data_IF_268485324506
#
_entry.id   IF_268485324506
#
_cell.length_a   1.000
_cell.length_b   1.000
_cell.length_c   1.000
_cell.angle_alpha   90.00
_cell.angle_beta   90.00
_cell.angle_gamma   90.00
#
_symmetry.space_group_name_H-M   'P 1'
#
loop_
_entity.id
_entity.type
_entity.pdbx_description
1 polymer ?
#
# COMPACT_ATOMS: atom_id res chain seq x y z
N UNK A 1 -5.19 5.21 7.98
CA UNK A 1 -4.73 4.30 8.95
C UNK A 1 -3.56 4.79 9.36
N UNK A 2 -3.34 5.02 10.83
CA UNK A 2 -1.46 4.87 11.32
C UNK A 2 -1.35 3.61 12.15
N UNK A 3 -0.44 2.99 12.43
CA UNK A 3 0.88 2.33 12.76
C UNK A 3 1.88 2.55 13.25
N UNK A 4 2.53 2.06 13.78
CA UNK A 4 4.16 1.37 14.53
C UNK A 4 3.95 0.11 14.17
N UNK A 5 5.04 -0.40 13.51
CA UNK A 5 5.73 -1.53 12.99
C UNK A 5 7.21 -1.26 13.30
N UNK A 6 7.75 -2.32 14.16
CA UNK A 6 8.82 -2.73 14.30
C UNK A 6 9.76 -0.95 13.97
N UNK A 7 9.32 -0.05 15.06
CA UNK A 7 10.18 1.16 14.76
C UNK A 7 9.64 2.10 13.80
N UNK A 8 9.10 1.60 12.42
CA UNK A 8 8.51 2.28 11.63
C UNK A 8 7.49 2.83 11.35
N UNK A 9 7.01 4.09 11.01
CA UNK A 9 5.82 4.77 11.01
C UNK A 9 5.06 4.81 9.50
N UNK A 10 4.03 3.52 9.66
CA UNK A 10 3.04 3.77 8.29
C UNK A 10 1.68 4.68 8.49
N UNK A 11 1.72 5.64 7.97
CA UNK A 11 0.09 6.16 7.82
C UNK A 11 -0.21 6.73 6.25
N UNK A 12 -1.70 6.08 6.16
CA UNK A 12 -2.15 6.61 4.74
C UNK A 12 -2.50 7.72 4.47
N UNK A 13 -2.87 8.90 5.22
CA UNK A 13 -2.58 10.16 5.02
C UNK A 13 -1.75 10.93 4.65
N UNK A 14 -0.68 10.91 5.32
CA UNK A 14 0.71 11.48 4.98
C UNK A 14 1.39 10.55 3.74
N UNK A 15 1.37 9.05 3.48
CA UNK A 15 1.86 8.34 2.29
C UNK A 15 1.07 8.30 1.08
N UNK A 16 1.81 8.44 0.02
CA UNK A 16 0.94 7.97 -0.94
C UNK A 16 0.86 7.04 -1.68
N UNK A 17 -0.62 6.80 -2.47
CA UNK A 17 -0.92 6.08 -2.84
C UNK A 17 -0.35 5.51 -4.61
N UNK A 18 -0.18 4.18 -4.29
CA UNK A 18 0.49 3.98 -5.51
C UNK A 18 -0.31 3.09 -6.49
N UNK A 19 -1.49 2.49 -5.95
CA UNK A 19 -2.21 1.65 -6.37
C UNK A 19 -3.40 0.98 -5.98
N UNK A 20 -4.29 0.23 -5.96
CA UNK A 20 -5.12 -0.75 -6.12
C UNK A 20 -5.71 -1.66 -6.65
N UNK A 21 -6.56 -2.63 -5.50
CA UNK A 21 -7.02 -4.01 -6.20
C UNK A 21 -8.33 -3.86 -5.43
N UNK A 22 -9.34 -3.21 -6.57
CA UNK A 22 -10.48 -2.81 -5.73
C UNK A 22 -11.74 -4.12 -5.27
N UNK A 23 -10.84 -5.53 -6.00
CA UNK A 23 -11.95 -6.67 -5.15
C UNK A 23 -11.25 -6.86 -4.02
N UNK A 24 -10.40 -6.15 -3.28
CA UNK A 24 -10.00 -6.48 -2.19
C UNK A 24 -9.93 -5.72 -0.78
N UNK A 25 -10.39 -4.43 -1.25
CA UNK A 25 -10.35 -3.72 -0.71
C UNK A 25 -8.85 -3.28 -0.17
N UNK A 26 -7.93 -3.48 -0.81
CA UNK A 26 -6.51 -3.51 -0.65
C UNK A 26 -5.59 -2.36 -1.13
N UNK A 27 -5.24 -1.14 -0.78
CA UNK A 27 -4.45 -0.28 -1.30
C UNK A 27 -2.67 0.01 -0.57
N UNK A 28 -2.03 0.13 -2.25
CA UNK A 28 -0.57 0.14 -1.79
C UNK A 28 0.39 1.15 -1.60
N UNK A 29 0.42 1.83 -0.83
CA UNK A 29 1.32 3.22 -0.46
C UNK A 29 3.12 2.90 -0.35
N UNK A 30 3.09 3.88 -0.94
CA UNK A 30 4.65 4.53 0.03
C UNK A 30 4.79 4.95 0.70
N UNK A 31 5.84 5.72 1.67
CA UNK A 31 5.50 6.66 2.71
C UNK A 31 7.14 7.70 2.22
N UNK A 32 6.83 8.54 2.92
CA UNK A 32 7.87 9.77 2.86
C UNK A 32 9.82 9.08 2.91
N UNK A 33 10.37 8.23 3.81
CA UNK A 33 11.35 7.36 3.51
C UNK A 33 11.12 6.18 2.48
N UNK A 34 10.35 6.07 1.73
CA UNK A 34 10.98 5.63 0.95
C UNK A 34 9.99 3.83 0.73
N UNK A 35 9.32 3.43 2.12
CA UNK A 35 9.46 2.12 2.24
C UNK A 35 7.88 2.08 1.52
N UNK A 36 7.35 0.76 1.66
CA UNK A 36 6.28 0.18 0.85
C UNK A 36 5.26 -0.41 1.88
N UNK A 37 4.10 -0.16 1.96
CA UNK A 37 2.92 -1.27 3.02
C UNK A 37 1.82 -1.13 2.27
N UNK A 38 0.95 -2.29 2.52
CA UNK A 38 -0.32 -2.69 1.76
C UNK A 38 -1.45 -2.11 2.97
N UNK A 39 -2.31 -1.37 3.00
CA UNK A 39 -3.00 -1.31 3.22
C UNK A 39 -4.71 -2.09 3.48
N UNK A 40 -5.18 -2.61 4.00
CA UNK A 40 -6.17 -3.48 3.75
C UNK A 40 -7.55 -2.75 4.69
N UNK A 41 -8.58 -2.09 4.00
CA UNK A 41 -9.62 -1.84 4.34
C UNK A 41 -10.54 -2.81 4.71
N UNK A 42 -11.07 -2.62 5.94
CA UNK A 42 -12.13 -3.45 6.48
C UNK A 42 -13.18 -3.63 5.43
N UNK A 43 -13.63 -4.62 4.48
CA UNK A 43 -14.93 -4.59 3.73
C UNK A 43 -15.77 -5.28 4.28
N UNK A 44 -17.14 -4.74 4.59
CA UNK A 44 -18.32 -5.35 5.57
C UNK A 44 -18.66 -6.77 5.45
N UNK A 45 -18.01 -7.47 4.19
CA UNK A 45 -18.21 -9.03 3.80
C UNK A 45 -17.45 -9.76 4.37
N UNK A 46 -16.06 -9.10 5.11
CA UNK A 46 -15.01 -10.08 5.92
C UNK A 46 -15.00 -10.02 7.44
N UNK A 47 -15.85 -9.01 7.48
CA UNK A 47 -15.20 -9.18 9.47
C UNK A 47 -14.08 -9.17 9.84
N UNK A 48 -12.89 -8.83 8.94
CA UNK A 48 -11.54 -8.50 9.00
C UNK A 48 -11.35 -6.76 9.45
N UNK A 49 -10.35 -7.01 10.65
CA UNK A 49 -10.08 -5.71 11.16
C UNK A 49 -9.30 -4.72 10.25
N UNK A 50 -9.28 -3.52 10.01
CA UNK A 50 -8.25 -3.03 8.64
C UNK A 50 -6.80 -3.21 9.39
N UNK A 51 -6.12 -3.44 8.57
CA UNK A 51 -4.48 -3.89 9.08
C UNK A 51 -3.97 -3.44 7.79
N UNK A 52 -2.37 -2.77 8.58
CA UNK A 52 -1.34 -2.43 7.67
C UNK A 52 -0.04 -3.78 7.27
N UNK A 53 0.30 -4.26 6.34
CA UNK A 53 0.94 -4.76 6.60
C UNK A 53 2.33 -4.15 5.48
N UNK A 54 3.83 -4.24 5.86
CA UNK A 54 5.05 -3.54 5.34
C UNK A 54 5.37 -4.82 4.48
N UNK A 55 5.79 -4.02 3.21
CA UNK A 55 6.32 -5.15 2.38
C UNK A 55 7.72 -4.52 1.53
N UNK A 56 8.65 -5.16 0.79
CA UNK A 56 9.47 -4.75 0.29
C UNK A 56 9.06 -4.45 -1.15
N UNK A 57 10.49 -3.71 -1.56
CA UNK A 57 10.10 -2.80 -2.74
C UNK A 57 9.79 -3.77 -4.20
N UNK A 58 10.76 -4.77 -3.81
CA UNK A 58 10.46 -5.81 -4.81
C UNK A 58 8.79 -6.66 -5.57
N UNK A 59 8.38 -6.51 -3.49
CA UNK A 59 7.16 -7.07 -3.79
C UNK A 59 6.08 -6.04 -3.68
N UNK A 60 6.43 -5.33 -4.14
CA UNK A 60 5.59 -4.22 -4.45
C UNK A 60 5.77 -3.12 -5.92
N UNK A 61 6.93 -3.58 -6.47
CA UNK A 61 7.25 -3.81 -7.83
C UNK A 61 6.09 -4.92 -8.97
N UNK A 62 6.26 -6.16 -8.40
CA UNK A 62 5.58 -7.09 -8.65
C UNK A 62 4.02 -6.71 -8.58
N UNK A 63 3.59 -6.35 -7.25
CA UNK A 63 2.12 -6.11 -7.12
C UNK A 63 1.88 -4.32 -8.59
N UNK A 64 2.26 -3.92 -8.66
CA UNK A 64 2.20 -2.84 -9.48
C UNK A 64 1.59 -3.15 -10.94
N UNK A 65 2.85 -3.87 -11.52
CA UNK A 65 2.54 -5.24 -12.81
C UNK A 65 0.97 -6.25 -12.48
N UNK A 66 0.16 -6.01 -11.52
CA UNK A 66 -0.76 -7.24 -11.11
C UNK A 66 -2.16 -6.14 -10.60
N UNK A 67 -1.86 -4.55 -10.57
CA UNK A 67 -3.12 -3.82 -9.57
C UNK A 67 -3.92 -3.51 -11.13
N UNK A 68 -4.95 -3.81 -11.13
CA UNK A 68 -5.74 -3.05 -12.28
C UNK A 68 -6.22 -1.81 -12.40
N UNK A 69 -5.82 -0.37 -10.95
CA UNK A 69 -5.45 0.43 -10.97
C UNK A 69 -4.49 0.98 -10.32
N UNK A 70 -3.81 1.61 -10.91
CA UNK A 70 -2.25 2.46 -10.53
C UNK A 70 -2.49 3.56 -10.36
N UNK A 71 -2.38 3.92 -9.32
CA UNK A 71 -2.80 6.01 -9.35
C UNK A 71 -1.16 6.79 -9.49
N UNK A 72 -0.23 5.78 -9.81
CA UNK A 72 1.28 6.41 -10.57
C UNK A 72 1.50 5.72 -10.93
N UNK A 73 2.49 6.18 -12.52
CA UNK A 73 2.93 5.40 -13.28
C UNK A 73 4.23 4.80 -12.48
N UNK A 74 4.77 3.71 -13.17
CA UNK A 74 6.03 3.31 -12.36
C UNK A 74 7.53 3.90 -12.00
N UNK A 75 7.47 4.74 -13.27
CA UNK A 75 8.51 5.71 -12.61
C UNK A 75 8.68 6.59 -11.38
N UNK A 76 7.12 7.55 -11.68
CA UNK A 76 6.59 8.00 -10.39
C UNK A 76 6.43 7.20 -9.01
N UNK A 77 6.51 5.95 -8.94
CA UNK A 77 6.28 4.80 -8.02
C UNK A 77 7.18 4.66 -7.61
N UNK A 78 8.19 4.51 -8.38
CA UNK A 78 9.62 3.67 -7.81
C UNK A 78 11.06 4.28 -8.48
N UNK A 79 10.56 5.32 -8.94
CA UNK A 79 11.95 6.33 -9.20
C UNK A 79 13.07 6.01 -10.58
N UNK A 80 12.35 5.28 -11.11
CA UNK A 80 12.94 4.57 -12.62
C UNK A 80 12.32 5.17 -14.14
#
# INVERSE_FOLDING_TARGET
>A
MKRIIDGHLYDTRVSILIGEKEERGSFMYKNDVGEFFIYHEMTETKKELPRINPISRSVAIRRHFRYNVNQLDFKEAFGE
#
